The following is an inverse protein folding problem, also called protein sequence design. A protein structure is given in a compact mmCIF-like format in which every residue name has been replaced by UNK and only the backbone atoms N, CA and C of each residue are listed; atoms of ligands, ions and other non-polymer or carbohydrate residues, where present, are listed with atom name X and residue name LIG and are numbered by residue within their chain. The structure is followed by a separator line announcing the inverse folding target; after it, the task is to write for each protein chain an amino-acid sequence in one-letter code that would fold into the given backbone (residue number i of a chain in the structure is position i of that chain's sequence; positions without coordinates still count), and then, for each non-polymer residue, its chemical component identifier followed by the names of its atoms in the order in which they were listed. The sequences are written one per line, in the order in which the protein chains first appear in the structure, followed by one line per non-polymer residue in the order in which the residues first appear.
data_IF_235021103508
#
_entry.id   IF_235021103508
#
_cell.length_a   1.000
_cell.length_b   1.000
_cell.length_c   1.000
_cell.angle_alpha   90.00
_cell.angle_beta   90.00
_cell.angle_gamma   90.00
#
_symmetry.space_group_name_H-M   'P 1'
#
loop_
_entity.id
_entity.type
_entity.pdbx_description
1 polymer ?
#
# COMPACT_ATOMS: atom_id res chain seq x y z
N UNK A 1 14.18 24.44 -4.26
CA UNK A 1 14.08 26.13 -3.74
C UNK A 1 15.49 26.60 -3.36
N UNK A 2 15.05 27.83 -3.20
CA UNK A 2 15.74 28.92 -2.29
C UNK A 2 15.33 29.73 -1.60
N UNK A 3 15.62 30.09 -0.48
CA UNK A 3 14.94 31.02 0.60
C UNK A 3 16.20 31.76 1.29
N UNK A 4 16.41 33.07 1.99
CA UNK A 4 16.69 33.85 3.11
C UNK A 4 16.54 32.81 4.01
N UNK A 5 17.21 32.76 5.01
CA UNK A 5 17.32 32.52 6.92
C UNK A 5 16.46 33.18 7.32
N UNK A 6 16.22 34.32 7.28
CA UNK A 6 14.67 35.10 7.25
C UNK A 6 13.14 34.51 6.90
N UNK A 7 13.17 33.80 5.95
CA UNK A 7 12.05 33.25 5.28
C UNK A 7 11.43 34.05 4.33
N UNK A 8 12.76 34.89 3.83
CA UNK A 8 12.10 36.23 2.62
C UNK A 8 12.17 35.17 1.21
N UNK A 9 11.69 35.87 0.43
CA UNK A 9 12.38 35.58 -0.89
C UNK A 9 12.51 33.67 -1.55
N UNK A 10 11.42 33.41 -1.09
CA UNK A 10 11.43 31.84 -1.49
C UNK A 10 11.40 32.34 -2.91
N UNK A 11 12.01 31.16 -3.58
CA UNK A 11 12.24 31.11 -5.37
C UNK A 11 12.25 29.47 -5.35
N UNK A 12 11.17 29.21 -6.23
CA UNK A 12 11.43 28.04 -7.00
C UNK A 12 12.49 27.60 -8.04
N UNK A 13 13.87 26.73 -8.24
CA UNK A 13 14.59 26.87 -9.18
C UNK A 13 14.45 26.21 -9.94
N UNK A 14 13.12 24.91 -10.13
CA UNK A 14 13.22 24.03 -11.50
C UNK A 14 11.67 23.85 -11.56
N UNK A 15 11.16 24.72 -11.68
CA UNK A 15 9.97 24.74 -11.96
C UNK A 15 9.17 23.62 -12.78
N UNK A 16 9.98 22.54 -13.28
CA UNK A 16 9.46 21.75 -14.61
C UNK A 16 8.70 20.41 -13.42
N UNK A 17 7.63 20.22 -14.50
CA UNK A 17 6.50 19.29 -13.91
C UNK A 17 7.76 17.87 -13.64
N UNK A 18 8.34 17.58 -13.22
CA UNK A 18 8.99 16.35 -12.90
C UNK A 18 9.14 15.97 -11.44
N UNK A 19 9.93 14.57 -11.53
CA UNK A 19 9.84 14.00 -9.72
C UNK A 19 11.76 14.99 -9.98
N UNK A 20 12.48 14.91 -9.35
CA UNK A 20 13.48 15.40 -9.42
C UNK A 20 14.81 14.97 -8.13
N UNK A 21 15.76 14.77 -8.44
CA UNK A 21 17.13 14.32 -7.40
C UNK A 21 17.87 15.08 -7.67
N UNK A 22 18.52 16.23 -6.91
CA UNK A 22 19.09 17.07 -6.92
C UNK A 22 20.47 17.26 -5.94
N UNK A 23 21.42 17.19 -6.65
CA UNK A 23 22.98 17.18 -5.60
C UNK A 23 23.35 18.49 -5.87
N UNK A 24 23.96 19.16 -4.58
CA UNK A 24 24.39 20.70 -4.58
C UNK A 24 26.36 19.93 -4.45
N UNK A 25 26.88 21.15 -5.67
CA UNK A 25 28.29 20.79 -5.44
C UNK A 25 28.75 21.42 -4.27
N UNK A 26 29.87 20.98 -4.09
CA UNK A 26 30.46 21.78 -2.62
C UNK A 26 31.03 22.78 -2.56
N UNK A 27 30.65 23.90 -3.60
CA UNK A 27 30.90 25.21 -3.70
C UNK A 27 29.65 25.79 -4.06
N UNK A 28 28.53 25.35 -3.94
CA UNK A 28 26.77 25.42 -3.99
C UNK A 28 26.54 26.19 -5.14
N UNK A 29 27.87 26.61 -6.37
CA UNK A 29 27.64 27.56 -7.62
C UNK A 29 26.81 26.96 -8.24
N UNK A 30 26.43 25.34 -8.21
CA UNK A 30 26.23 24.48 -9.25
C UNK A 30 25.23 23.42 -9.06
N UNK A 31 24.45 23.09 -9.53
CA UNK A 31 23.36 21.56 -8.75
C UNK A 31 23.63 20.57 -10.07
N UNK A 32 23.70 19.42 -9.75
CA UNK A 32 23.68 17.96 -10.58
C UNK A 32 21.71 17.57 -10.17
N UNK A 33 20.98 17.63 -11.53
CA UNK A 33 19.68 17.35 -11.42
C UNK A 33 19.84 16.52 -12.17
N UNK A 34 18.87 15.32 -11.94
CA UNK A 34 18.54 14.07 -12.44
C UNK A 34 16.77 14.14 -12.28
N UNK A 35 16.18 13.80 -13.39
CA UNK A 35 14.63 14.41 -13.65
C UNK A 35 13.70 13.51 -14.64
N UNK A 36 12.67 12.84 -13.98
CA UNK A 36 11.67 12.00 -14.51
C UNK A 36 10.57 11.95 -14.44
N UNK A 37 9.32 11.80 -14.88
CA UNK A 37 7.95 10.90 -14.52
C UNK A 37 7.86 9.73 -15.07
N UNK A 38 6.73 9.22 -13.92
CA UNK A 38 6.99 7.55 -14.66
C UNK A 38 6.64 7.86 -16.00
N UNK A 39 5.85 8.60 -16.78
CA UNK A 39 5.55 8.49 -18.32
C UNK A 39 6.53 9.57 -18.91
N UNK A 40 8.33 10.03 -18.38
CA UNK A 40 9.21 11.12 -19.07
C UNK A 40 10.43 10.19 -18.68
N UNK A 41 11.15 9.80 -19.61
CA UNK A 41 12.44 9.46 -19.56
C UNK A 41 13.19 10.05 -18.51
N UNK A 42 14.30 9.84 -17.73
CA UNK A 42 15.17 10.47 -16.62
C UNK A 42 16.00 11.63 -17.97
N UNK A 43 16.61 12.64 -17.90
CA UNK A 43 17.39 13.67 -18.05
C UNK A 43 18.11 13.72 -16.65
N UNK A 44 19.48 14.28 -17.09
CA UNK A 44 20.56 14.15 -16.34
C UNK A 44 20.84 16.12 -16.40
N UNK A 45 21.23 16.84 -15.79
CA UNK A 45 21.34 18.78 -16.50
C UNK A 45 22.31 18.85 -15.39
N UNK A 46 23.26 19.71 -15.44
CA UNK A 46 23.66 21.29 -14.54
C UNK A 46 22.87 22.34 -14.44
N UNK A 47 22.67 22.79 -13.38
CA UNK A 47 21.97 24.18 -12.90
C UNK A 47 22.96 25.32 -12.23
N UNK A 48 22.62 26.38 -12.65
CA UNK A 48 23.45 27.42 -12.18
C UNK A 48 22.42 28.36 -10.72
N UNK A 49 23.12 28.69 -10.14
CA UNK A 49 22.49 29.35 -8.76
C UNK A 49 21.50 29.75 -9.05
N UNK A 50 20.86 30.23 -10.27
CA UNK A 50 19.56 30.77 -10.67
C UNK A 50 18.72 29.47 -10.95
N UNK A 51 19.06 28.65 -10.84
CA UNK A 51 18.64 27.39 -11.54
C UNK A 51 17.90 27.04 -12.85
N UNK A 52 18.64 27.99 -13.46
CA UNK A 52 19.08 27.78 -14.77
C UNK A 52 19.95 26.41 -15.35
N UNK A 53 19.29 25.63 -16.49
CA UNK A 53 20.06 24.51 -17.11
C UNK A 53 21.02 25.57 -18.04
N UNK A 54 22.30 24.92 -17.78
CA UNK A 54 23.97 25.56 -18.28
C UNK A 54 24.38 24.43 -18.71
N UNK A 55 24.08 23.26 -18.92
CA UNK A 55 24.78 22.11 -19.05
C UNK A 55 23.60 20.77 -19.27
N UNK A 56 23.43 20.17 -20.13
CA UNK A 56 22.86 18.40 -20.48
C UNK A 56 24.37 17.77 -20.52
N UNK A 57 23.63 16.97 -19.75
CA UNK A 57 25.00 15.91 -19.36
C UNK A 57 24.06 14.00 -19.98
N UNK A 58 23.09 14.19 -19.57
CA UNK A 58 22.56 12.64 -20.47
C UNK A 58 20.96 12.71 -21.00
N UNK A 59 20.88 11.89 -21.47
CA UNK A 59 19.30 11.52 -22.04
C UNK A 59 18.97 10.50 -22.49
N UNK A 60 18.08 9.71 -21.30
CA UNK A 60 17.66 8.32 -21.36
C UNK A 60 17.75 7.73 -23.62
N UNK A 61 18.27 7.05 -23.78
CA UNK A 61 17.13 6.27 -24.69
C UNK A 61 16.86 5.14 -24.67
N UNK A 62 15.30 5.20 -25.18
CA UNK A 62 14.76 4.02 -24.86
C UNK A 62 14.13 3.26 -26.24
N UNK A 63 14.75 3.77 -27.21
CA UNK A 63 14.89 3.26 -28.27
C UNK A 63 14.59 1.88 -28.71
N UNK A 64 16.17 1.02 -27.58
CA UNK A 64 15.56 -0.61 -28.02
C UNK A 64 14.66 -1.38 -27.09
N UNK A 65 14.28 -0.59 -25.76
CA UNK A 65 13.01 -0.53 -25.01
C UNK A 65 11.46 -0.82 -25.90
N UNK A 66 11.17 0.51 -26.44
CA UNK A 66 10.27 0.84 -27.90
C UNK A 66 9.72 -0.75 -28.72
N UNK A 67 11.47 -0.70 -28.78
CA UNK A 67 11.88 -2.08 -30.31
C UNK A 67 10.66 -3.38 -29.76
N UNK A 68 10.74 -3.44 -28.36
CA UNK A 68 10.04 -4.69 -27.64
C UNK A 68 8.60 -4.69 -27.26
N UNK A 69 8.06 -3.74 -28.24
CA UNK A 69 6.81 -3.50 -27.87
C UNK A 69 6.56 -2.40 -26.69
N UNK A 70 7.31 -2.18 -25.65
CA UNK A 70 6.89 -1.40 -24.52
C UNK A 70 6.43 0.01 -24.95
N UNK A 71 5.66 0.04 -23.86
CA UNK A 71 4.80 1.68 -24.09
C UNK A 71 4.77 1.73 -22.74
N UNK A 72 5.01 3.24 -22.48
CA UNK A 72 5.17 4.04 -21.34
C UNK A 72 3.76 4.13 -20.71
N UNK A 73 3.72 4.34 -19.67
CA UNK A 73 2.27 4.68 -18.69
C UNK A 73 2.09 5.91 -18.75
N UNK A 74 0.75 5.99 -18.25
CA UNK A 74 0.24 7.23 -18.84
C UNK A 74 -0.20 7.53 -17.11
N UNK A 75 -0.08 8.69 -16.58
CA UNK A 75 -0.25 9.04 -15.45
C UNK A 75 -1.85 9.69 -15.48
N UNK A 76 -2.48 9.80 -14.52
CA UNK A 76 -3.76 10.11 -14.31
C UNK A 76 -4.28 11.20 -12.78
N UNK A 77 -5.31 11.92 -13.37
CA UNK A 77 -5.75 12.56 -12.16
C UNK A 77 -7.43 12.37 -11.44
N UNK A 78 -8.03 11.99 -11.03
CA UNK A 78 -9.60 11.68 -10.13
C UNK A 78 -9.90 12.66 -9.22
N UNK A 79 -11.08 12.60 -8.65
CA UNK A 79 -11.60 13.32 -7.62
C UNK A 79 -11.37 12.15 -6.57
N UNK A 80 -10.64 12.16 -5.13
CA UNK A 80 -11.05 10.99 -3.81
C UNK A 80 -12.77 10.97 -3.63
N UNK A 81 -13.45 10.38 -2.84
CA UNK A 81 -14.49 9.88 -2.31
C UNK A 81 -15.22 11.11 -1.83
N UNK A 82 -14.90 12.31 -1.77
CA UNK A 82 -15.60 13.51 -1.00
C UNK A 82 -15.86 14.53 -2.57
N UNK A 83 -15.22 14.00 -3.59
CA UNK A 83 -15.50 14.53 -5.24
C UNK A 83 -14.86 16.13 -5.27
N UNK A 84 -14.12 16.29 -4.57
CA UNK A 84 -13.08 18.02 -3.79
C UNK A 84 -11.62 17.18 -4.50
N UNK A 85 -11.28 16.42 -3.48
CA UNK A 85 -10.09 16.37 -4.01
C UNK A 85 -9.11 15.91 -4.17
N UNK A 86 -8.13 16.53 -5.67
CA UNK A 86 -7.44 15.97 -6.15
C UNK A 86 -6.67 14.47 -5.49
N UNK A 87 -6.66 12.91 -6.06
CA UNK A 87 -5.89 12.26 -5.91
C UNK A 87 -5.47 11.70 -7.52
N UNK A 88 -3.73 11.52 -7.18
CA UNK A 88 -3.06 10.99 -8.62
C UNK A 88 -3.00 9.86 -8.65
N UNK A 89 -2.25 9.26 -10.14
CA UNK A 89 -1.78 7.77 -10.32
C UNK A 89 -1.94 7.63 -11.58
N UNK A 90 -1.18 6.23 -11.70
CA UNK A 90 -0.59 5.48 -12.64
C UNK A 90 -1.14 4.55 -13.50
N UNK A 91 -1.12 4.45 -14.92
CA UNK A 91 -2.02 3.17 -15.39
C UNK A 91 -1.53 2.71 -17.08
N UNK A 92 -1.24 1.63 -16.20
CA UNK A 92 -0.88 0.59 -17.09
C UNK A 92 -1.76 -0.33 -18.11
N UNK A 93 -0.99 -0.15 -19.50
CA UNK A 93 -1.58 -1.01 -20.39
C UNK A 93 -1.07 -2.06 -21.13
N UNK A 94 -1.71 -3.08 -21.16
CA UNK A 94 -0.57 -4.46 -22.25
C UNK A 94 -0.68 -3.75 -23.32
N UNK A 95 0.60 -3.85 -24.15
CA UNK A 95 1.39 -3.81 -25.02
C UNK A 95 0.77 -3.67 -26.75
N UNK A 96 -0.20 -4.93 -26.48
CA UNK A 96 -1.21 -5.03 -27.37
C UNK A 96 -2.32 -4.47 -27.43
N UNK A 97 -2.49 -3.39 -26.31
CA UNK A 97 -3.68 -3.12 -25.86
C UNK A 97 -4.97 -2.87 -27.73
N UNK A 98 -5.59 -2.84 -27.25
CA UNK A 98 -7.20 -2.36 -28.37
C UNK A 98 -8.38 -1.90 -27.56
N UNK A 99 -8.37 -0.75 -27.48
CA UNK A 99 -9.56 -0.09 -27.16
C UNK A 99 -10.92 -0.33 -27.22
N UNK A 100 -11.36 -0.99 -28.31
CA UNK A 100 -12.58 -1.85 -28.36
C UNK A 100 -12.75 -3.19 -27.41
N UNK A 101 -11.45 -3.60 -26.78
CA UNK A 101 -12.03 -4.74 -25.56
C UNK A 101 -12.06 -4.22 -24.05
N UNK A 102 -12.86 -5.09 -23.44
CA UNK A 102 -13.42 -4.36 -22.19
C UNK A 102 -11.80 -5.32 -21.49
N UNK A 103 -11.26 -4.85 -20.35
CA UNK A 103 -10.08 -5.66 -19.73
C UNK A 103 -10.64 -5.44 -17.97
N UNK A 104 -10.21 -6.17 -17.04
CA UNK A 104 -10.41 -6.13 -16.17
C UNK A 104 -9.11 -4.84 -15.03
N UNK A 105 -9.76 -4.43 -14.07
CA UNK A 105 -8.92 -3.39 -13.74
C UNK A 105 -8.42 -3.83 -12.38
N UNK A 106 -7.39 -4.01 -11.88
CA UNK A 106 -6.51 -4.00 -10.98
C UNK A 106 -5.67 -3.00 -9.85
N UNK A 107 -5.97 -2.69 -8.74
CA UNK A 107 -5.05 -1.64 -8.35
C UNK A 107 -4.52 -1.97 -7.29
N UNK A 108 -3.26 -1.42 -7.19
CA UNK A 108 -1.91 -1.68 -6.24
C UNK A 108 -1.80 -0.71 -5.54
N UNK A 109 -2.06 -0.93 -4.22
CA UNK A 109 -2.67 0.25 -3.48
C UNK A 109 -1.22 0.50 -1.93
N UNK A 110 -1.34 0.84 -1.82
CA UNK A 110 -0.35 1.14 0.07
C UNK A 110 -0.81 2.30 0.99
N UNK A 111 -1.72 2.19 2.50
CA UNK A 111 -2.38 3.26 2.83
C UNK A 111 -1.09 3.25 4.11
N UNK A 112 0.12 3.11 3.92
CA UNK A 112 1.04 3.93 4.94
C UNK A 112 0.53 5.56 5.10
N UNK A 113 0.59 6.05 6.27
CA UNK A 113 0.36 7.59 5.89
C UNK A 113 1.70 8.08 5.94
N UNK A 114 2.85 7.50 6.09
CA UNK A 114 4.04 8.02 5.83
C UNK A 114 4.66 7.42 4.85
N UNK A 115 4.16 7.16 3.61
CA UNK A 115 4.35 6.81 2.16
C UNK A 115 3.03 6.70 1.15
N UNK A 116 3.04 7.43 -0.38
CA UNK A 116 2.04 7.01 -1.02
C UNK A 116 2.59 5.83 -2.17
N UNK A 117 1.26 5.08 -2.16
CA UNK A 117 2.09 4.44 -3.76
C UNK A 117 1.99 4.68 -5.41
N UNK A 118 1.94 5.73 -5.14
CA UNK A 118 2.31 6.25 -6.40
C UNK A 118 3.69 6.60 -6.83
N UNK A 119 4.31 5.73 -7.64
CA UNK A 119 5.77 6.16 -8.36
C UNK A 119 5.65 7.13 -9.43
N UNK A 120 6.40 8.26 -8.61
CA UNK A 120 6.75 9.77 -9.94
C UNK A 120 7.76 9.28 -10.53
N UNK A 121 8.54 8.58 -9.93
CA UNK A 121 9.88 8.56 -11.21
C UNK A 121 9.84 7.60 -12.49
N UNK A 122 10.42 7.33 -13.38
CA UNK A 122 10.57 6.57 -14.77
C UNK A 122 11.10 5.49 -13.94
N UNK A 123 10.67 4.15 -14.50
CA UNK A 123 10.58 2.93 -13.75
C UNK A 123 10.47 1.61 -15.36
N UNK A 124 11.30 1.35 -16.17
CA UNK A 124 10.91 0.59 -17.12
C UNK A 124 10.76 -0.98 -16.87
N UNK A 125 11.16 -1.10 -15.78
CA UNK A 125 10.91 -2.75 -15.11
C UNK A 125 9.69 -3.11 -13.76
N UNK A 126 8.94 -2.02 -13.63
CA UNK A 126 8.08 -1.81 -12.51
C UNK A 126 6.71 -3.20 -12.62
N UNK A 127 6.49 -3.95 -11.56
CA UNK A 127 5.93 -4.82 -11.62
C UNK A 127 4.37 -4.57 -12.30
N UNK A 128 3.86 -3.82 -11.63
CA UNK A 128 2.41 -3.66 -12.62
C UNK A 128 2.44 -3.41 -14.24
N UNK A 129 3.93 -3.37 -14.51
CA UNK A 129 4.01 -3.20 -16.20
C UNK A 129 3.50 -4.52 -16.32
N UNK A 130 4.25 -5.57 -15.62
CA UNK A 130 4.37 -6.99 -16.15
C UNK A 130 2.97 -7.66 -15.71
N UNK A 131 2.17 -7.49 -14.86
CA UNK A 131 1.04 -7.88 -13.97
C UNK A 131 0.13 -7.17 -15.45
N UNK A 132 -0.02 -6.02 -16.25
CA UNK A 132 -0.35 -5.57 -17.52
C UNK A 132 -1.00 -6.21 -18.43
N UNK A 133 0.68 -6.94 -18.79
CA UNK A 133 0.85 -7.94 -19.89
C UNK A 133 -0.11 -9.28 -20.05
N UNK A 134 -0.60 -9.72 -18.82
CA UNK A 134 -1.47 -10.56 -18.73
C UNK A 134 -3.36 -10.10 -19.32
N UNK A 135 -3.21 -9.03 -19.63
CA UNK A 135 -4.47 -8.61 -20.22
C UNK A 135 -5.48 -7.97 -19.30
N UNK A 136 -4.47 -6.92 -18.65
CA UNK A 136 -5.45 -6.13 -17.45
C UNK A 136 -4.88 -4.74 -17.54
N UNK A 137 -5.59 -3.74 -17.20
CA UNK A 137 -5.56 -2.44 -16.95
C UNK A 137 -5.25 -3.12 -15.44
N UNK A 138 -4.17 -2.23 -15.01
CA UNK A 138 -3.20 -2.02 -13.51
C UNK A 138 -2.98 -0.84 -13.42
N UNK A 139 -3.28 0.25 -12.48
CA UNK A 139 -3.32 1.10 -11.99
C UNK A 139 -2.27 1.35 -10.59
N UNK A 140 -1.96 2.13 -10.08
CA UNK A 140 -1.17 2.80 -9.10
C UNK A 140 -2.20 3.66 -8.78
N UNK A 141 -2.90 4.32 -7.33
CA UNK A 141 -3.89 5.33 -7.48
C UNK A 141 -3.44 5.29 -5.49
N UNK A 142 -3.44 6.83 -5.47
CA UNK A 142 -3.11 7.55 -4.65
C UNK A 142 -4.61 7.48 -3.50
N UNK A 143 -4.60 8.44 -2.49
CA UNK A 143 -5.78 8.12 -1.21
C UNK A 143 -5.12 9.02 -0.52
N UNK A 144 -6.40 10.16 0.43
CA UNK A 144 -6.58 10.96 1.85
C UNK A 144 -5.75 10.12 2.56
N UNK A 145 -5.14 10.87 3.13
CA UNK A 145 -4.32 9.80 4.35
C UNK A 145 -2.95 9.69 3.77
N UNK A 146 -2.59 9.49 2.37
CA UNK A 146 -1.55 8.46 1.57
C UNK A 146 -0.33 9.12 1.28
N UNK A 147 -0.33 10.41 1.70
CA UNK A 147 1.12 11.17 1.01
C UNK A 147 1.58 12.24 2.32
N UNK A 148 2.80 12.25 2.77
CA UNK A 148 3.11 12.91 3.91
C UNK A 148 3.91 14.64 3.08
N UNK A 149 4.33 14.60 1.79
CA UNK A 149 4.26 15.52 1.14
C UNK A 149 3.33 16.83 0.54
N UNK A 150 2.42 16.27 1.35
CA UNK A 150 0.99 17.13 1.13
C UNK A 150 0.58 18.14 2.24
N UNK A 151 -0.63 18.72 2.36
CA UNK A 151 -0.84 19.35 3.72
C UNK A 151 -1.05 18.01 4.32
N UNK A 152 -1.45 18.65 5.65
CA UNK A 152 -1.38 18.02 6.86
C UNK A 152 -2.85 17.30 6.75
N UNK A 153 -4.09 18.05 6.68
CA UNK A 153 -5.13 17.92 6.55
C UNK A 153 -5.08 16.61 5.83
N UNK A 154 -4.78 16.73 4.01
CA UNK A 154 -4.79 15.54 3.84
C UNK A 154 -3.66 14.30 4.27
N UNK A 155 -2.84 14.43 4.93
CA UNK A 155 -1.45 13.37 5.36
C UNK A 155 -2.66 12.61 6.87
N UNK A 156 -3.36 13.68 7.60
CA UNK A 156 -4.10 12.98 8.79
C UNK A 156 -5.45 12.55 8.77
N UNK A 157 -5.81 12.52 7.22
CA UNK A 157 -7.28 11.79 6.80
C UNK A 157 -7.67 10.90 7.30
N UNK A 158 -6.54 9.62 7.85
CA UNK A 158 -6.58 8.42 8.16
C UNK A 158 -7.16 8.15 10.07
N UNK A 159 -6.20 9.47 10.79
CA UNK A 159 -6.64 9.73 12.18
C UNK A 159 -7.78 9.50 12.56
N UNK A 160 -7.83 8.13 13.44
CA UNK A 160 -8.75 7.76 14.38
C UNK A 160 -9.59 6.10 13.35
N UNK A 161 -9.03 6.06 12.00
CA UNK A 161 -9.65 5.26 10.85
C UNK A 161 -8.51 4.95 9.98
N UNK A 162 -7.79 4.17 10.99
CA UNK A 162 -6.51 3.09 10.38
C UNK A 162 -6.68 1.79 9.31
N UNK A 163 -7.62 1.36 9.37
CA UNK A 163 -8.29 0.42 8.59
C UNK A 163 -8.72 0.83 7.54
N UNK A 164 -9.71 1.66 7.32
CA UNK A 164 -11.01 1.98 6.42
C UNK A 164 -10.38 3.25 5.15
N UNK A 165 -9.89 4.06 5.94
CA UNK A 165 -9.59 5.43 5.63
C UNK A 165 -9.81 5.68 4.05
N UNK A 166 -8.48 4.57 3.09
CA UNK A 166 -8.49 4.77 1.84
C UNK A 166 -9.28 4.52 0.67
N UNK A 167 -10.40 3.48 1.55
CA UNK A 167 -11.02 2.26 0.31
C UNK A 167 -12.01 2.89 -0.65
N UNK A 168 -12.68 4.24 0.29
CA UNK A 168 -13.27 4.90 -0.80
C UNK A 168 -12.55 5.32 -1.55
N UNK A 169 -11.25 5.96 -1.32
CA UNK A 169 -11.06 6.97 -2.32
C UNK A 169 -10.59 5.60 -3.58
N UNK A 170 -10.27 4.60 -3.25
CA UNK A 170 -10.02 3.37 -4.12
C UNK A 170 -10.54 3.36 -5.31
N UNK A 171 -11.84 3.13 -4.36
CA UNK A 171 -13.36 2.79 -5.50
C UNK A 171 -13.80 3.78 -6.74
N UNK A 172 -13.67 5.12 -5.43
CA UNK A 172 -14.07 6.57 -6.34
C UNK A 172 -12.91 6.87 -7.75
N UNK A 173 -11.58 6.38 -7.63
CA UNK A 173 -11.13 6.63 -8.38
C UNK A 173 -11.02 5.09 -9.67
N UNK A 174 -11.30 4.42 -9.25
CA UNK A 174 -11.63 3.75 -9.89
C UNK A 174 -13.19 3.38 -10.91
N UNK A 175 -14.00 4.06 -10.08
CA UNK A 175 -15.53 3.99 -11.24
C UNK A 175 -15.34 5.38 -12.14
N UNK A 176 -14.12 6.66 -11.51
CA UNK A 176 -14.15 7.61 -12.25
C UNK A 176 -13.64 7.15 -13.69
N UNK A 177 -12.34 6.36 -13.33
CA UNK A 177 -11.61 5.82 -14.75
C UNK A 177 -12.30 4.72 -15.55
N UNK A 178 -13.48 4.33 -14.96
CA UNK A 178 -14.57 3.25 -16.02
C UNK A 178 -15.07 3.96 -16.75
N UNK A 179 -15.70 5.33 -15.99
CA UNK A 179 -16.73 6.20 -16.72
C UNK A 179 -15.62 6.92 -17.89
N UNK A 180 -14.41 7.39 -17.77
CA UNK A 180 -14.12 8.29 -18.86
C UNK A 180 -13.18 7.29 -20.01
N UNK A 181 -13.02 5.74 -19.56
CA UNK A 181 -12.66 4.59 -20.86
C UNK A 181 -13.50 3.32 -20.58
N UNK A 182 -13.82 3.56 -21.64
CA UNK A 182 -14.98 2.47 -22.32
C UNK A 182 -14.22 0.42 -22.11
N UNK A 183 -13.06 0.82 -22.35
CA UNK A 183 -12.28 -0.71 -22.35
C UNK A 183 -12.27 -1.10 -20.93
N UNK A 184 -12.40 -0.23 -19.61
CA UNK A 184 -12.54 -0.74 -18.52
C UNK A 184 -13.60 -1.46 -18.33
N UNK A 185 -13.58 -2.69 -17.61
CA UNK A 185 -14.72 -3.22 -17.30
C UNK A 185 -14.64 -3.69 -15.44
N UNK A 186 -15.04 -2.12 -14.82
CA UNK A 186 -15.96 -2.20 -13.57
C UNK A 186 -16.34 -3.16 -12.98
N UNK A 187 -16.98 -4.48 -13.34
CA UNK A 187 -17.22 -5.51 -12.64
C UNK A 187 -16.65 -6.46 -12.34
N UNK A 188 -15.31 -6.58 -13.21
CA UNK A 188 -14.10 -7.57 -12.73
C UNK A 188 -12.71 -6.16 -12.17
N UNK A 189 -12.59 -6.25 -10.66
CA UNK A 189 -11.88 -5.73 -10.20
C UNK A 189 -11.03 -6.68 -9.12
N UNK A 190 -9.60 -5.90 -9.39
CA UNK A 190 -8.50 -6.97 -8.53
C UNK A 190 -8.16 -5.49 -7.09
N UNK A 191 -7.91 -6.51 -6.33
CA UNK A 191 -6.90 -5.52 -5.34
C UNK A 191 -5.22 -6.19 -4.71
N UNK A 192 -4.44 -5.50 -4.81
CA UNK A 192 -3.48 -6.16 -4.02
C UNK A 192 -2.40 -4.82 -3.79
N UNK A 193 -1.50 -5.58 -2.58
CA UNK A 193 -0.75 -4.93 -1.98
C UNK A 193 0.56 -5.87 -0.54
N UNK A 194 1.43 -5.04 -0.36
CA UNK A 194 2.53 -5.88 0.58
C UNK A 194 2.22 -4.66 1.84
N UNK A 195 2.48 -5.65 2.88
CA UNK A 195 3.12 -4.95 4.07
C UNK A 195 1.22 -3.64 4.53
N UNK A 196 1.58 -2.25 4.45
CA UNK A 196 0.24 -1.96 4.80
C UNK A 196 -0.77 -2.01 3.43
N UNK A 197 -0.59 -2.19 2.85
CA UNK A 197 -1.33 -2.56 1.43
C UNK A 197 -2.04 -3.68 1.20
N UNK A 198 -1.23 -5.07 2.09
CA UNK A 198 -2.15 -6.30 2.66
C UNK A 198 -2.98 -6.02 2.93
N UNK A 199 -2.66 -5.17 4.26
CA UNK A 199 -4.16 -4.76 5.62
C UNK A 199 -5.33 -4.35 4.55
N UNK A 200 -5.27 -3.14 3.62
CA UNK A 200 -5.75 -2.60 3.03
C UNK A 200 -6.95 -3.71 1.98
N UNK A 201 -5.60 -4.74 1.31
CA UNK A 201 -6.24 -5.40 0.78
C UNK A 201 -7.22 -6.41 1.30
N UNK A 202 -6.98 -7.02 2.00
CA UNK A 202 -7.73 -8.16 2.82
C UNK A 202 -9.23 -7.00 3.87
N UNK A 203 -8.95 -5.69 4.41
CA UNK A 203 -10.32 -5.00 4.42
C UNK A 203 -10.94 -4.47 2.97
N UNK A 204 -10.45 -4.48 1.99
CA UNK A 204 -11.21 -4.45 0.91
C UNK A 204 -12.58 -5.15 0.38
N UNK A 205 -11.83 -6.51 0.95
CA UNK A 205 -12.29 -7.69 0.73
C UNK A 205 -13.51 -8.78 1.85
N UNK A 206 -13.41 -7.72 2.42
CA UNK A 206 -13.97 -8.10 4.03
C UNK A 206 -14.59 -7.25 4.72
N UNK A 207 -14.64 -5.78 4.37
CA UNK A 207 -15.24 -4.72 4.55
C UNK A 207 -16.62 -3.79 3.63
N UNK A 208 -17.72 -4.05 3.77
CA UNK A 208 -19.17 -3.63 3.11
C UNK A 208 -19.50 -1.72 3.09
N UNK A 209 -19.42 -1.54 1.91
CA UNK A 209 -20.17 -1.98 0.65
C UNK A 209 -18.72 -2.58 -0.19
N UNK A 210 -17.36 -2.41 0.46
CA UNK A 210 -15.86 -2.49 -0.79
C UNK A 210 -15.76 -4.43 -0.95
N UNK A 211 -16.58 -4.72 -0.10
CA UNK A 211 -16.35 -6.16 -0.34
C UNK A 211 -17.20 -6.88 -1.52
N UNK A 212 -18.43 -5.94 -1.91
CA UNK A 212 -19.23 -6.08 -3.02
C UNK A 212 -18.09 -5.82 -4.62
N UNK A 213 -17.48 -4.77 -4.18
CA UNK A 213 -16.92 -3.65 -5.40
C UNK A 213 -15.89 -4.89 -5.78
N UNK A 214 -14.86 -5.02 -4.83
CA UNK A 214 -13.77 -6.00 -5.32
C UNK A 214 -13.92 -7.34 -5.32
N UNK A 215 -13.64 -7.80 -6.51
CA UNK A 215 -13.89 -9.20 -6.78
C UNK A 215 -12.78 -10.27 -6.33
N UNK A 216 -11.49 -9.78 -6.49
CA UNK A 216 -9.78 -10.55 -6.32
C UNK A 216 -9.03 -9.38 -5.62
N UNK A 217 -8.75 -10.38 -4.67
CA UNK A 217 -7.61 -9.91 -3.27
C UNK A 217 -6.14 -10.26 -3.29
N UNK A 218 -5.24 -9.66 -3.62
CA UNK A 218 -3.84 -10.73 -3.22
C UNK A 218 -3.04 -9.34 -1.74
N UNK A 219 -3.27 -10.21 -0.66
CA UNK A 219 -2.72 -9.72 0.36
C UNK A 219 -1.59 -10.22 0.75
N UNK A 220 -0.86 -9.47 1.05
CA UNK A 220 0.73 -10.11 1.24
C UNK A 220 1.38 -9.28 2.50
N UNK A 221 2.50 -9.94 3.44
CA UNK A 221 2.89 -9.83 4.73
C UNK A 221 2.14 -8.56 5.43
N UNK A 222 0.34 -8.95 5.18
CA UNK A 222 -0.32 -7.92 6.03
C UNK A 222 -0.39 -7.80 7.35
N UNK A 223 -0.43 -6.40 7.91
CA UNK A 223 0.11 -6.20 9.48
C UNK A 223 -1.80 -6.25 9.88
N UNK A 224 -2.34 -7.15 9.71
CA UNK A 224 -3.77 -7.61 9.96
C UNK A 224 -4.68 -7.20 11.59
N UNK A 225 -3.51 -6.73 11.97
CA UNK A 225 -3.44 -6.47 13.43
C UNK A 225 -2.48 -5.46 14.58
N UNK A 226 -2.66 -3.94 13.69
CA UNK A 226 -2.21 -2.85 14.36
C UNK A 226 -1.92 -2.47 15.92
N UNK A 227 -2.50 -3.53 16.79
CA UNK A 227 -2.58 -3.34 18.30
C UNK A 227 -1.00 -3.78 18.67
N UNK A 228 -0.77 -4.66 18.01
CA UNK A 228 0.78 -5.29 18.45
C UNK A 228 1.68 -4.97 17.36
N UNK A 229 1.42 -4.11 16.12
CA UNK A 229 2.27 -3.58 15.10
C UNK A 229 3.25 -2.66 15.75
N UNK A 230 4.29 -2.49 15.83
CA UNK A 230 5.32 -1.41 16.25
C UNK A 230 4.81 0.20 17.43
N UNK A 231 5.77 -0.39 18.62
CA UNK A 231 5.47 0.06 19.69
C UNK A 231 4.24 1.36 19.49
N UNK A 232 4.99 2.57 18.70
CA UNK A 232 4.58 3.92 18.74
C UNK A 232 4.07 4.36 17.79
N UNK A 233 4.10 3.50 16.54
CA UNK A 233 3.64 3.06 14.53
C UNK A 233 1.99 4.07 14.58
N UNK A 234 1.28 2.81 15.94
CA UNK A 234 -0.28 3.14 15.83
C UNK A 234 -0.70 4.37 16.86
N UNK A 235 0.11 4.70 17.78
CA UNK A 235 0.03 5.82 18.39
C UNK A 235 0.15 7.09 17.67
N UNK A 236 1.10 7.24 16.87
CA UNK A 236 1.33 8.43 15.84
C UNK A 236 0.31 8.35 14.98
N UNK A 237 -0.04 7.35 14.47
CA UNK A 237 -1.21 7.17 13.11
C UNK A 237 -2.30 7.06 13.34
N UNK A 238 -2.85 6.32 14.15
CA UNK A 238 -4.31 5.87 14.54
C UNK A 238 -4.51 7.28 15.16
N UNK A 239 -3.92 7.38 16.50
CA UNK A 239 -4.08 8.36 17.73
C UNK A 239 -4.52 7.81 19.01
N UNK A 240 -4.01 8.53 20.42
CA UNK A 240 -4.65 8.23 21.25
C UNK A 240 -5.82 9.00 21.95
N UNK A 241 -6.82 8.31 22.29
CA UNK A 241 -8.23 8.70 22.82
C UNK A 241 -8.01 8.54 24.62
N UNK A 242 -8.42 10.13 24.65
CA UNK A 242 -8.42 10.36 26.35
C UNK A 242 -9.93 9.92 26.80
N UNK A 243 -9.87 8.53 27.78
CA UNK A 243 -10.77 8.76 28.51
C UNK A 243 -11.35 8.91 29.90
N UNK A 244 -11.78 9.25 30.35
CA UNK A 244 -12.18 9.06 31.92
C UNK A 244 -12.03 7.66 32.49
N UNK A 245 -11.07 7.64 33.92
CA UNK A 245 -10.81 6.59 34.52
C UNK A 245 -11.88 6.76 35.33
N UNK A 246 -12.80 5.62 35.42
CA UNK A 246 -13.55 5.52 35.75
C UNK A 246 -13.85 4.31 36.68
N UNK A 247 -13.60 4.93 38.57
CA UNK A 247 -13.81 3.59 39.05
C UNK A 247 -14.48 2.68 39.08
N UNK A 248 -13.91 1.58 39.27
CA UNK A 248 -14.92 0.15 39.33
C UNK A 248 -14.92 -0.56 37.93
N UNK A 249 -13.97 -1.39 37.50
CA UNK A 249 -13.77 -3.05 37.49
C UNK A 249 -12.43 -3.45 37.31
N UNK A 250 -11.84 -3.54 38.35
CA UNK A 250 -10.94 -4.91 38.25
C UNK A 250 -12.02 -5.91 37.39
N UNK A 251 -11.41 -6.08 36.59
CA UNK A 251 -11.56 -7.19 35.53
C UNK A 251 -10.05 -8.49 36.32
N UNK A 252 -10.89 -9.06 37.06
CA UNK A 252 -10.21 -10.23 37.58
C UNK A 252 -9.57 -11.30 36.31
N UNK A 253 -8.32 -10.79 35.79
CA UNK A 253 -8.02 -12.26 34.24
C UNK A 253 -8.10 -13.52 34.93
N UNK A 254 -9.48 -14.06 34.34
CA UNK A 254 -9.27 -15.28 34.62
C UNK A 254 -8.38 -15.86 33.31
N UNK A 255 -7.28 -15.89 33.12
CA UNK A 255 -6.34 -16.52 32.62
C UNK A 255 -6.33 -18.41 33.38
N UNK A 256 -7.16 -18.93 32.69
CA UNK A 256 -6.99 -19.97 33.03
C UNK A 256 -5.40 -21.05 32.81
N UNK A 257 -4.40 -20.93 33.76
CA UNK A 257 -3.06 -21.26 33.17
C UNK A 257 -3.06 -22.79 33.77
N UNK A 258 -3.47 -23.55 33.42
CA UNK A 258 -2.84 -24.44 32.67
C UNK A 258 -1.14 -24.75 33.09
N UNK A 259 -0.64 -25.38 34.32
CA UNK A 259 0.18 -26.15 34.63
C UNK A 259 1.95 -25.59 34.06
N UNK A 260 2.60 -24.87 34.11
CA UNK A 260 4.32 -25.03 34.19
C UNK A 260 4.82 -23.91 35.52
N UNK A 261 5.06 -24.22 36.74
CA UNK A 261 5.43 -23.62 37.64
C UNK A 261 7.19 -23.54 36.99
N UNK A 262 7.34 -21.70 37.28
CA UNK A 262 8.37 -21.13 37.12
C UNK A 262 8.73 -20.73 38.34
N UNK A 263 10.15 -21.03 38.95
CA UNK A 263 10.59 -20.36 39.87
C UNK A 263 10.41 -18.97 40.62
N UNK A 264 9.47 -19.32 41.71
CA UNK A 264 9.28 -17.73 42.53
C UNK A 264 11.06 -17.27 43.09
N UNK A 265 11.32 -16.24 42.78
CA UNK A 265 12.43 -14.97 43.51
C UNK A 265 12.73 -13.64 41.69
N UNK A 266 12.11 -13.45 41.01
CA UNK A 266 12.59 -12.39 40.38
C UNK A 266 11.93 -11.16 40.15
N UNK A 267 10.01 -11.29 40.83
CA UNK A 267 10.01 -9.89 41.02
C UNK A 267 9.01 -9.67 42.20
N UNK A 268 9.08 -8.77 42.78
CA UNK A 268 8.26 -8.69 43.75
C UNK A 268 7.12 -7.52 43.62
N UNK A 269 6.42 -8.24 43.59
CA UNK A 269 4.92 -7.90 43.02
C UNK A 269 4.86 -6.19 44.16
N UNK A 270 4.78 -4.97 43.78
CA UNK A 270 4.27 -4.35 45.14
C UNK A 270 3.10 -4.00 45.07
N UNK A 271 2.27 -4.50 46.05
CA UNK A 271 0.37 -4.44 46.19
C UNK A 271 0.16 -2.86 45.28
N UNK A 272 -0.85 -3.28 44.39
CA UNK A 272 -1.27 -2.07 43.72
C UNK A 272 -1.81 -1.32 44.51
N UNK A 273 -1.03 0.41 44.60
CA UNK A 273 -1.80 1.26 45.18
C UNK A 273 -3.04 1.49 44.57
N UNK A 274 -4.00 1.97 45.40
CA UNK A 274 -5.41 2.35 45.16
C UNK A 274 -5.05 4.32 44.64
N UNK A 275 -4.61 4.09 43.51
CA UNK A 275 -5.15 5.59 43.03
C UNK A 275 -6.45 6.21 42.82
N UNK A 276 -6.94 6.60 43.82
CA UNK A 276 -8.45 7.48 43.78
C UNK A 276 -7.78 9.02 43.51
N UNK A 277 -7.81 9.01 42.45
CA UNK A 277 -7.73 10.02 41.31
C UNK A 277 -8.87 10.13 40.28
N UNK A 278 -9.55 11.20 39.72
CA UNK A 278 -10.35 11.81 38.56
C UNK A 278 -9.04 11.76 37.38
N UNK A 279 -8.42 10.63 37.24
CA UNK A 279 -7.46 10.41 36.15
C UNK A 279 -8.42 10.53 34.76
N UNK A 280 -7.48 10.68 33.58
CA UNK A 280 -7.65 10.78 32.78
C UNK A 280 -6.82 9.61 31.99
N UNK A 281 -6.86 8.61 31.16
CA UNK A 281 -6.07 7.21 30.46
C UNK A 281 -6.42 7.57 29.16
N UNK A 282 -5.45 6.95 28.86
CA UNK A 282 -5.01 7.29 27.08
C UNK A 282 -5.40 5.87 26.83
N UNK A 283 -6.40 5.92 25.76
CA UNK A 283 -6.68 4.11 24.94
C UNK A 283 -6.62 3.98 23.86
N UNK A 284 -6.30 3.00 23.09
CA UNK A 284 -5.63 3.14 21.53
C UNK A 284 -6.29 1.87 21.18
N UNK A 285 -7.05 1.46 19.79
CA UNK A 285 -7.91 -0.02 19.44
C UNK A 285 -7.79 0.55 18.31
N UNK A 286 -7.00 -0.22 17.35
CA UNK A 286 -7.24 -0.27 15.77
C UNK A 286 -7.98 -1.28 15.29
N UNK A 287 -9.21 -1.16 14.69
CA UNK A 287 -10.15 -2.42 14.46
C UNK A 287 -9.50 -3.09 13.34
N UNK A 288 -9.29 -4.55 13.63
CA UNK A 288 -8.30 -5.79 13.04
C UNK A 288 -9.26 -6.10 11.74
N UNK A 289 -8.26 -6.74 11.04
CA UNK A 289 -8.92 -7.45 9.55
C UNK A 289 -10.10 -8.73 10.66
N UNK A 290 -9.55 -9.61 11.15
CA UNK A 290 -10.28 -10.34 12.04
C UNK A 290 -11.70 -10.43 12.30
N UNK A 291 -11.52 -8.72 12.75
CA UNK A 291 -13.28 -8.84 13.09
C UNK A 291 -14.33 -8.60 11.95
N UNK A 292 -13.43 -8.25 10.91
CA UNK A 292 -14.74 -8.67 9.56
C UNK A 292 -14.64 -9.94 8.79
N UNK A 293 -13.84 -10.74 8.99
CA UNK A 293 -13.66 -11.92 8.47
C UNK A 293 -15.03 -12.51 8.07
N UNK A 294 -16.24 -12.86 8.99
CA UNK A 294 -17.40 -13.47 8.39
C UNK A 294 -17.98 -12.67 6.91
N UNK A 295 -17.40 -11.43 6.82
CA UNK A 295 -17.87 -10.92 5.92
C UNK A 295 -17.07 -10.73 4.71
N UNK A 296 -16.51 -11.79 4.46
CA UNK A 296 -15.53 -12.11 3.09
C UNK A 296 -16.68 -12.49 2.12
N UNK A 297 -16.65 -11.44 0.29
CA UNK A 297 -16.35 -12.32 -0.40
C UNK A 297 -15.47 -11.91 -1.60
N UNK A 298 -16.30 -12.30 -2.54
CA UNK A 298 -14.45 -12.59 -3.68
C UNK A 298 -13.68 -13.64 -2.97
N UNK A 299 -12.44 -13.37 -3.89
CA UNK A 299 -11.18 -14.57 -3.73
C UNK A 299 -10.34 -13.75 -2.91
N UNK A 300 -9.60 -14.43 -1.73
CA UNK A 300 -8.60 -13.95 -1.28
C UNK A 300 -7.09 -15.05 -0.94
N UNK A 301 -5.99 -14.30 -1.52
CA UNK A 301 -5.14 -14.88 -1.36
C UNK A 301 -4.47 -14.21 -0.08
N UNK A 302 -3.95 -14.83 0.66
CA UNK A 302 -2.94 -14.22 2.19
C UNK A 302 -1.43 -14.91 2.12
N UNK A 303 -0.28 -14.48 2.02
CA UNK A 303 0.84 -14.31 1.53
C UNK A 303 1.77 -13.74 2.80
N UNK A 304 2.91 -15.08 3.69
CA UNK A 304 3.29 -14.13 4.18
C UNK A 304 4.94 -14.75 4.41
N UNK A 305 5.71 -14.07 4.55
CA UNK A 305 7.16 -14.74 4.87
C UNK A 305 7.03 -15.40 6.65
N UNK A 306 7.45 -16.56 7.08
CA UNK A 306 7.30 -16.85 8.28
C UNK A 306 8.56 -16.48 9.47
N UNK A 307 9.61 -15.74 8.51
CA UNK A 307 10.79 -15.40 9.30
C UNK A 307 10.71 -13.68 9.50
N UNK A 308 9.14 -13.12 9.17
CA UNK A 308 8.58 -11.70 9.19
C UNK A 308 9.13 -10.95 10.40
N UNK A 309 9.67 -10.56 10.28
CA UNK A 309 10.23 -9.76 11.68
C UNK A 309 9.89 -8.09 11.93
N UNK A 310 9.68 -7.90 11.02
CA UNK A 310 8.93 -6.22 10.82
C UNK A 310 6.95 -6.31 10.64
N UNK A 311 6.80 -6.82 10.53
CA UNK A 311 4.97 -7.96 10.30
C UNK A 311 4.97 -8.38 10.53
N UNK A 312 4.88 -9.23 11.67
CA UNK A 312 4.72 -10.51 12.80
C UNK A 312 3.53 -10.92 12.12
N UNK A 313 4.46 -12.73 11.51
CA UNK A 313 2.92 -13.61 11.21
C UNK A 313 1.95 -13.86 11.67
N UNK A 314 2.04 -13.47 13.09
CA UNK A 314 0.82 -13.69 13.93
C UNK A 314 -0.12 -13.01 13.85
N UNK A 315 -0.22 -11.94 12.68
CA UNK A 315 -1.38 -11.27 11.74
C UNK A 315 -2.03 -11.92 11.37
N UNK A 316 -1.83 -12.75 10.25
CA UNK A 316 -1.85 -13.12 9.38
C UNK A 316 -2.39 -14.69 9.89
N UNK A 317 -1.87 -15.13 10.90
CA UNK A 317 -2.67 -15.85 11.52
C UNK A 317 -4.03 -16.12 12.27
N UNK A 318 -3.57 -15.18 12.55
CA UNK A 318 -5.28 -14.45 13.40
C UNK A 318 -6.56 -14.35 12.51
N UNK A 319 -6.06 -13.43 11.68
CA UNK A 319 -7.16 -13.39 10.30
C UNK A 319 -7.57 -15.20 9.78
N UNK A 320 -6.91 -15.90 9.19
CA UNK A 320 -6.92 -17.08 9.23
C UNK A 320 -7.80 -18.06 9.99
N UNK A 321 -7.78 -17.98 11.24
CA UNK A 321 -8.00 -18.28 12.21
C UNK A 321 -9.45 -18.04 12.41
N UNK A 322 -9.79 -16.65 12.36
CA UNK A 322 -11.74 -15.82 12.07
C UNK A 322 -12.04 -16.37 10.86
N UNK A 323 -11.60 -16.36 9.89
CA UNK A 323 -12.00 -16.98 8.03
C UNK A 323 -12.18 -18.56 8.44
N UNK A 324 -11.54 -19.42 9.10
CA UNK A 324 -11.65 -20.55 9.21
C UNK A 324 -13.02 -20.71 10.15
N UNK A 325 -13.19 -20.26 11.48
CA UNK A 325 -13.97 -20.22 12.44
C UNK A 325 -15.73 -19.40 11.69
N UNK A 326 -15.46 -18.73 10.54
CA UNK A 326 -16.57 -18.11 9.91
C UNK A 326 -16.91 -18.69 8.37
N UNK A 327 -16.46 -19.91 8.69
CA UNK A 327 -16.62 -21.01 7.18
C UNK A 327 -16.18 -19.89 6.20
N UNK A 328 -15.03 -19.59 5.98
CA UNK A 328 -14.93 -19.21 4.59
C UNK A 328 -13.73 -19.28 3.76
N UNK A 329 -13.50 -19.53 2.45
CA UNK A 329 -12.95 -20.11 1.83
C UNK A 329 -11.57 -19.12 1.39
N UNK A 330 -10.35 -19.37 1.74
CA UNK A 330 -9.36 -18.07 1.12
C UNK A 330 -8.08 -19.39 0.48
N UNK A 331 -7.33 -18.13 0.02
CA UNK A 331 -6.15 -19.24 -0.32
C UNK A 331 -4.75 -18.57 0.77
N UNK A 332 -3.75 -19.75 1.04
CA UNK A 332 -2.75 -19.20 1.93
C UNK A 332 -1.41 -19.78 1.52
N UNK A 333 -0.40 -18.81 0.91
CA UNK A 333 0.77 -19.43 0.72
C UNK A 333 1.91 -18.74 1.82
N UNK A 334 2.55 -19.62 2.74
CA UNK A 334 3.82 -19.08 3.30
C UNK A 334 5.19 -19.36 2.68
N UNK A 335 5.62 -18.75 3.33
CA UNK A 335 7.19 -18.42 2.05
C UNK A 335 8.35 -18.82 3.27
N UNK A 336 8.92 -20.10 3.02
CA UNK A 336 9.70 -20.18 4.06
C UNK A 336 10.87 -19.86 4.30
N UNK A 337 11.42 -19.66 5.56
CA UNK A 337 13.10 -18.97 5.43
C UNK A 337 12.76 -17.12 5.62
N UNK A 338 11.68 -16.62 4.78
CA UNK A 338 11.92 -15.20 4.08
C UNK A 338 11.12 -14.18 5.28
N UNK A 339 12.20 -13.05 4.90
CA UNK A 339 11.52 -12.13 5.99
C UNK A 339 10.67 -11.27 5.44
N UNK A 340 10.60 -9.78 5.88
CA UNK A 340 9.06 -8.74 5.30
C UNK A 340 9.38 -8.39 3.62
N UNK A 341 10.50 -8.56 2.77
CA UNK A 341 10.61 -8.01 1.57
C UNK A 341 10.54 -9.77 0.77
N UNK A 342 9.91 -11.20 1.06
CA UNK A 342 10.25 -12.52 0.35
C UNK A 342 11.47 -12.24 -0.04
N UNK A 343 12.43 -11.69 -0.19
CA UNK A 343 14.01 -11.84 -1.01
C UNK A 343 13.79 -12.80 -2.15
N UNK A 344 14.59 -13.85 -1.94
CA UNK A 344 14.64 -15.08 -3.36
C UNK A 344 13.50 -15.42 -3.72
N UNK A 345 12.70 -15.79 -3.43
CA UNK A 345 10.96 -15.96 -3.15
C UNK A 345 9.96 -15.08 -3.75
N UNK A 346 10.69 -14.07 -4.21
CA UNK A 346 9.80 -12.69 -4.64
C UNK A 346 9.14 -13.23 -6.25
N UNK A 347 10.12 -14.24 -6.97
CA UNK A 347 9.93 -14.11 -8.44
C UNK A 347 8.67 -15.49 -8.21
N UNK A 348 8.93 -16.46 -7.36
CA UNK A 348 7.81 -16.89 -7.09
C UNK A 348 6.31 -16.75 -6.66
N UNK A 349 6.45 -15.94 -5.54
CA UNK A 349 5.04 -14.60 -5.34
C UNK A 349 4.56 -14.49 -6.21
N UNK A 350 5.26 -13.66 -7.13
CA UNK A 350 5.19 -13.18 -8.50
C UNK A 350 4.07 -13.96 -9.18
N UNK A 351 4.56 -14.86 -9.61
CA UNK A 351 4.32 -15.95 -10.70
C UNK A 351 2.70 -16.13 -9.86
N UNK A 352 2.63 -16.92 -8.83
CA UNK A 352 1.56 -17.13 -7.75
C UNK A 352 0.16 -15.95 -8.36
N UNK A 353 0.65 -14.65 -7.84
CA UNK A 353 -0.12 -13.48 -8.00
C UNK A 353 -0.58 -13.28 -9.09
N UNK A 354 -0.09 -13.62 -10.00
CA UNK A 354 -0.58 -13.55 -11.65
C UNK A 354 -1.42 -14.58 -11.98
N UNK A 355 -1.27 -15.26 -12.01
CA UNK A 355 -1.74 -17.01 -12.18
C UNK A 355 -3.56 -16.90 -11.24
N UNK A 356 -3.10 -16.22 -9.83
CA UNK A 356 -4.63 -16.21 -8.96
C UNK A 356 -5.27 -14.98 -9.88
N UNK A 357 -4.92 -13.82 -10.13
CA UNK A 357 -5.51 -12.97 -10.99
C UNK A 357 -6.22 -13.65 -12.36
N UNK A 358 -5.31 -13.85 -13.07
CA UNK A 358 -5.74 -14.83 -14.40
C UNK A 358 -6.67 -15.65 -14.25
N UNK A 359 -6.63 -16.40 -13.20
CA UNK A 359 -7.51 -17.76 -12.69
C UNK A 359 -8.99 -16.77 -12.56
N UNK A 360 -8.98 -15.85 -11.61
CA UNK A 360 -9.98 -15.27 -11.25
C UNK A 360 -10.90 -13.90 -12.09
N UNK A 361 -10.29 -13.03 -12.51
CA UNK A 361 -10.22 -12.04 -13.34
C UNK A 361 -10.91 -12.35 -15.15
N UNK A 362 -9.77 -13.25 -15.73
CA UNK A 362 -9.84 -13.37 -16.51
C UNK A 362 -10.44 -15.23 -16.95
N UNK A 363 -10.93 -15.87 -16.51
CA UNK A 363 -11.54 -16.95 -16.49
C UNK A 363 -10.46 -17.94 -17.09
N UNK A 364 -9.39 -17.67 -17.06
CA UNK A 364 -7.93 -18.73 -17.36
C UNK A 364 -8.22 -20.18 -16.78
N UNK A 365 -7.90 -21.22 -17.85
CA UNK A 365 -7.77 -22.11 -16.74
C UNK A 365 -6.64 -22.62 -16.38
N UNK A 366 -5.76 -22.40 -15.31
CA UNK A 366 -4.91 -22.84 -14.73
C UNK A 366 -3.87 -23.98 -14.99
N UNK A 367 -3.36 -24.07 -15.91
CA UNK A 367 -2.45 -25.44 -16.35
C UNK A 367 -2.66 -26.44 -14.99
N UNK A 368 -3.06 -27.57 -15.38
CA UNK A 368 -3.44 -28.71 -14.45
C UNK A 368 -2.56 -29.28 -13.33
N UNK A 369 -1.34 -28.94 -13.78
CA UNK A 369 0.23 -29.88 -13.52
C UNK A 369 1.38 -28.71 -12.08
N UNK A 370 1.83 -29.19 -11.74
CA UNK A 370 2.41 -29.54 -10.82
C UNK A 370 3.51 -27.77 -10.90
N UNK A 371 4.01 -28.39 -12.23
CA UNK A 371 5.37 -26.55 -12.54
C UNK A 371 4.29 -25.40 -12.96
N UNK A 372 4.94 -24.49 -12.50
CA UNK A 372 4.60 -23.33 -12.50
C UNK A 372 5.22 -22.86 -14.31
N UNK A 373 4.03 -22.59 -14.56
CA UNK A 373 4.48 -22.01 -16.66
C UNK A 373 4.48 -20.71 -16.36
N UNK A 374 6.51 -20.34 -16.15
CA UNK A 374 6.38 -19.05 -15.97
C UNK A 374 6.12 -18.11 -17.76
N UNK A 375 5.25 -17.53 -17.03
CA UNK A 375 4.42 -16.81 -18.31
C UNK A 375 5.54 -15.18 -18.80
N UNK A 376 6.33 -15.13 -20.11
CA UNK A 376 7.25 -13.97 -20.42
C UNK A 376 6.74 -12.78 -20.13
#
# INVERSE_FOLDING_TARGET
YRVNLDGSGLTLLDPGNADQSTTLTPSKNFAVSVYSRIDMAPEAVVRDRSGKVIMELEKADLSRLYETGWKMPETFKVKAADGVTDIYGNLWKPFDFDARKKYPIIAYVYPGPQTESVTANFSPTISMQRLAQLGFIVIQIGNRGGNPARSNAYHSYGYYNLRDYGLADKKAGMEQLAARHSFIDISRTGIYGHSGGGFMTAAALLLPPFNEFFKVGVSSAGNHDNNVYNSNWSEQHHGLREVPVTQGQGQAGQGAATGRTAPEELFVDEAPQEQTGTGTKFEIKVPTNAELAANLKGNLMLVHGDMDNNVHPVGTIRLINALIRANKRFEMIFLPGQAHGFGDMNPYFTQRMFEYFAQHLLDERIPSGADMVVRP
#
